data_IF_661471174129
#
_entry.id   IF_661471174129
#
_cell.length_a   1.000
_cell.length_b   1.000
_cell.length_c   1.000
_cell.angle_alpha   90.00
_cell.angle_beta   90.00
_cell.angle_gamma   90.00
#
_symmetry.space_group_name_H-M   'P 1'
#
loop_
_entity.id
_entity.type
_entity.pdbx_description
1 polymer ?
#
# COMPACT_ATOMS: atom_id res chain seq x y z
N UNK A 1 29.52 -17.53 28.18
CA UNK A 1 28.69 -16.96 27.66
C UNK A 1 28.45 -16.81 26.63
N UNK A 2 27.80 -17.17 25.46
CA UNK A 2 27.29 -17.18 24.30
C UNK A 2 26.85 -15.47 23.70
N UNK A 3 27.45 -14.85 23.00
CA UNK A 3 26.42 -13.78 22.45
C UNK A 3 25.94 -14.59 21.44
N UNK A 4 24.73 -14.04 21.59
CA UNK A 4 23.12 -14.51 20.94
C UNK A 4 23.42 -12.98 19.18
N UNK A 5 23.68 -13.46 18.31
CA UNK A 5 23.66 -12.78 17.38
C UNK A 5 22.42 -12.45 16.57
N UNK A 6 21.89 -11.21 17.20
CA UNK A 6 20.49 -10.69 16.43
C UNK A 6 20.72 -10.26 15.39
N UNK A 7 20.17 -11.42 14.78
CA UNK A 7 19.95 -11.31 12.97
C UNK A 7 19.31 -10.07 12.60
N UNK A 8 19.91 -8.96 12.10
CA UNK A 8 18.95 -7.53 10.68
C UNK A 8 18.46 -8.57 10.37
N UNK A 9 16.77 -8.00 10.25
CA UNK A 9 15.45 -7.91 9.56
C UNK A 9 15.71 -7.68 8.48
N UNK A 10 15.42 -8.77 7.75
CA UNK A 10 15.63 -9.02 6.60
C UNK A 10 14.16 -8.16 5.86
N UNK A 11 14.40 -7.17 5.79
CA UNK A 11 14.03 -6.04 4.60
C UNK A 11 13.71 -6.50 3.74
N UNK A 12 12.94 -7.60 2.79
CA UNK A 12 13.42 -7.70 1.62
C UNK A 12 13.10 -6.74 0.75
N UNK A 13 13.63 -6.14 0.13
CA UNK A 13 13.79 -5.65 -0.64
C UNK A 13 13.30 -6.26 -2.04
N UNK A 14 11.83 -6.41 -1.58
CA UNK A 14 11.28 -6.95 -2.95
C UNK A 14 11.93 -6.16 -4.53
N UNK A 15 12.95 -7.23 -5.58
CA UNK A 15 13.24 -6.33 -6.13
C UNK A 15 11.76 -5.24 -7.03
N UNK A 16 12.10 -4.34 -7.04
CA UNK A 16 11.29 -2.78 -7.91
C UNK A 16 10.80 -3.32 -9.03
N UNK A 17 11.52 -4.18 -9.41
CA UNK A 17 10.70 -4.65 -10.62
C UNK A 17 9.38 -5.05 -10.57
N UNK A 18 8.56 -5.33 -11.62
CA UNK A 18 7.82 -5.23 -11.83
C UNK A 18 7.37 -6.97 -11.60
N UNK A 19 6.67 -7.34 -10.98
CA UNK A 19 6.07 -8.86 -11.08
C UNK A 19 4.86 -8.99 -11.33
N UNK A 20 4.31 -10.25 -11.96
CA UNK A 20 2.98 -10.51 -12.56
C UNK A 20 2.65 -11.18 -11.40
N UNK A 21 1.89 -10.81 -10.47
CA UNK A 21 0.68 -11.48 -9.60
C UNK A 21 0.35 -12.50 -9.80
N UNK A 22 0.42 -13.58 -8.47
CA UNK A 22 -0.20 -15.03 -8.75
C UNK A 22 -1.47 -15.02 -9.53
N UNK A 23 -1.86 -15.81 -10.50
CA UNK A 23 -3.24 -16.43 -10.37
C UNK A 23 -3.78 -15.76 -9.34
N UNK A 24 -5.32 -15.09 -9.06
CA UNK A 24 -6.29 -14.97 -8.48
C UNK A 24 -5.29 -13.86 -7.95
N UNK A 25 -4.40 -13.37 -7.38
CA UNK A 25 -4.05 -12.40 -6.74
C UNK A 25 -4.23 -10.34 -7.29
N UNK A 26 -5.51 -9.99 -7.24
CA UNK A 26 -5.98 -8.40 -7.14
C UNK A 26 -4.71 -7.10 -6.78
N UNK A 27 -4.50 -6.44 -8.14
CA UNK A 27 -3.36 -5.44 -7.38
C UNK A 27 -4.51 -4.12 -7.65
N UNK A 28 -4.67 -3.46 -6.35
CA UNK A 28 -5.73 -2.15 -6.09
C UNK A 28 -4.75 -0.98 -5.91
N UNK A 29 -4.97 -0.12 -7.39
CA UNK A 29 -3.82 1.41 -6.90
C UNK A 29 -4.90 2.32 -6.33
N UNK A 30 -4.78 2.68 -4.85
CA UNK A 30 -5.24 3.92 -4.46
C UNK A 30 -4.87 5.18 -4.44
N UNK A 31 -5.12 6.56 -5.48
CA UNK A 31 -4.78 7.29 -5.93
C UNK A 31 -5.76 8.01 -5.85
N UNK A 32 -5.46 9.35 -4.96
CA UNK A 32 -6.20 10.60 -4.88
C UNK A 32 -5.67 12.16 -5.62
N UNK A 33 -6.27 12.43 -6.22
CA UNK A 33 -6.09 13.67 -7.01
C UNK A 33 -6.64 15.02 -6.54
N UNK A 34 -6.32 15.80 -6.11
CA UNK A 34 -6.62 17.20 -5.51
C UNK A 34 -6.19 18.16 -6.11
N UNK A 35 -7.22 19.29 -5.99
CA UNK A 35 -7.02 20.49 -7.08
C UNK A 35 -5.87 21.14 -6.49
N UNK A 36 -4.50 22.12 -7.20
CA UNK A 36 -3.38 22.62 -6.59
C UNK A 36 -3.68 23.56 -5.69
N UNK A 37 -4.89 24.14 -5.24
CA UNK A 37 -5.90 24.87 -4.02
C UNK A 37 -5.56 24.22 -2.83
N UNK A 38 -5.54 22.88 -2.76
CA UNK A 38 -5.72 22.22 -1.12
C UNK A 38 -4.29 21.09 -1.80
N UNK A 39 -3.49 20.93 -1.97
CA UNK A 39 -2.28 20.20 -2.54
C UNK A 39 -1.62 19.55 -1.63
N UNK A 40 -2.02 20.17 0.18
CA UNK A 40 -0.90 19.25 1.52
C UNK A 40 -1.68 18.21 2.58
N UNK A 41 -3.18 19.00 2.68
CA UNK A 41 -3.91 18.23 3.33
C UNK A 41 -4.90 17.49 2.83
N UNK A 42 -5.07 17.38 1.30
CA UNK A 42 -5.93 16.28 0.82
C UNK A 42 -5.03 14.60 0.93
N UNK A 43 -3.79 15.01 0.73
CA UNK A 43 -3.45 13.49 0.38
C UNK A 43 -3.48 11.97 0.83
N UNK A 44 -3.15 12.44 2.19
CA UNK A 44 -3.69 11.48 3.26
C UNK A 44 -5.20 11.45 3.60
N UNK A 45 -6.39 12.36 3.54
CA UNK A 45 -7.45 11.84 3.42
C UNK A 45 -8.07 11.21 2.47
N UNK A 46 -7.69 11.95 1.15
CA UNK A 46 -8.30 11.37 0.13
C UNK A 46 -7.58 9.81 -0.32
N UNK A 47 -6.26 9.03 0.21
CA UNK A 47 -6.00 7.96 0.20
C UNK A 47 -6.85 7.18 0.90
N UNK A 48 -7.21 7.71 2.35
CA UNK A 48 -7.89 6.98 3.35
C UNK A 48 -9.54 6.10 2.81
N UNK A 49 -9.69 7.82 2.59
CA UNK A 49 -11.34 7.84 1.85
C UNK A 49 -11.23 6.55 0.71
N UNK A 50 -10.43 6.61 -0.36
CA UNK A 50 -10.08 5.63 -1.19
C UNK A 50 -9.72 4.53 -0.61
N UNK A 51 -8.98 3.95 0.14
CA UNK A 51 -9.23 2.40 0.28
C UNK A 51 -10.41 2.19 1.17
N UNK A 52 -10.91 3.13 2.44
CA UNK A 52 -11.94 2.73 2.59
C UNK A 52 -12.95 2.03 1.34
N UNK A 53 -13.00 2.90 0.46
CA UNK A 53 -14.04 2.57 -0.91
C UNK A 53 -13.80 1.27 -1.28
N UNK A 54 -12.44 0.82 -1.63
CA UNK A 54 -11.72 -0.27 -2.18
C UNK A 54 -12.17 -1.25 -0.66
N UNK A 55 -11.94 -1.05 -0.10
CA UNK A 55 -12.25 -2.09 1.11
C UNK A 55 -13.67 -2.41 1.05
N UNK A 56 -14.56 -2.15 0.77
CA UNK A 56 -16.09 -1.92 0.49
C UNK A 56 -16.19 -2.65 -0.85
N UNK A 57 -15.98 -2.20 -2.06
CA UNK A 57 -15.64 -3.53 -3.13
C UNK A 57 -15.06 -4.19 -3.18
N UNK A 58 -13.85 -4.47 -2.35
CA UNK A 58 -13.58 -6.18 -2.15
C UNK A 58 -14.13 -7.16 -1.78
N UNK A 59 -15.06 -6.78 -0.26
CA UNK A 59 -15.90 -7.21 -0.10
C UNK A 59 -16.97 -7.05 -0.53
N UNK A 60 -17.80 -6.26 -1.38
CA UNK A 60 -18.78 -6.90 -2.60
C UNK A 60 -18.72 -7.67 -3.54
N UNK A 61 -17.44 -7.73 -4.01
CA UNK A 61 -17.23 -8.72 -5.19
C UNK A 61 -15.88 -10.01 -4.50
N UNK A 62 -16.32 -9.76 -3.32
CA UNK A 62 -15.56 -11.33 -2.79
C UNK A 62 -14.50 -12.13 -3.25
N UNK A 63 -13.56 -10.80 -3.19
CA UNK A 63 -11.93 -10.92 -3.70
C UNK A 63 -11.29 -11.34 -2.62
N UNK A 64 -10.78 -12.64 -2.94
CA UNK A 64 -10.15 -13.19 -1.35
C UNK A 64 -8.46 -12.86 -1.52
N UNK A 65 -7.68 -12.52 -2.40
CA UNK A 65 -6.68 -11.54 -2.42
C UNK A 65 -6.38 -10.36 -2.98
N UNK A 66 -6.49 -9.78 -2.20
CA UNK A 66 -6.18 -8.60 -3.12
C UNK A 66 -4.86 -7.50 -1.89
N UNK A 67 -4.15 -7.06 -3.40
CA UNK A 67 -2.64 -5.98 -2.60
C UNK A 67 -3.37 -4.47 -2.91
N UNK A 68 -3.24 -3.90 -1.60
CA UNK A 68 -3.44 -2.27 -1.61
C UNK A 68 -2.14 -1.75 -1.82
N UNK A 69 -1.69 -0.81 -2.71
CA UNK A 69 -1.00 -0.27 -2.86
C UNK A 69 -1.34 1.39 -3.06
N UNK A 70 -0.66 1.92 -2.11
CA UNK A 70 -0.44 3.57 -1.73
C UNK A 70 0.73 4.27 -2.05
N UNK A 71 0.73 4.97 -2.60
CA UNK A 71 1.76 6.01 -3.04
C UNK A 71 2.07 7.33 -2.22
N UNK A 72 1.41 7.58 -1.02
CA UNK A 72 1.84 8.09 -0.06
C UNK A 72 2.97 8.15 1.11
N UNK A 73 4.07 9.07 -0.07
CA UNK A 73 5.28 9.51 1.13
C UNK A 73 4.56 10.13 2.38
N UNK A 74 4.05 9.01 3.14
CA UNK A 74 4.66 9.55 4.82
C UNK A 74 5.79 10.25 4.85
N UNK A 75 6.59 11.21 4.67
CA UNK A 75 7.76 11.58 5.47
C UNK A 75 7.84 11.51 6.50
N UNK A 76 8.99 10.17 6.90
CA UNK A 76 9.56 9.86 8.24
C UNK A 76 10.62 11.00 8.72
N UNK A 77 10.55 11.47 9.18
CA UNK A 77 11.54 12.78 9.81
C UNK A 77 12.89 12.71 9.43
#
# INVERSE_FOLDING_TARGET
>A
MTESQVQPHRQAQADMRWQKPETGKYKCNIDASFSAHQNRVGFDLGETLGLYHALNWVQELQLERVDFVLDSKSFVD
#
